data_IF_759587037924
#
_entry.id   IF_759587037924
#
_cell.length_a   1.000
_cell.length_b   1.000
_cell.length_c   1.000
_cell.angle_alpha   90.00
_cell.angle_beta   90.00
_cell.angle_gamma   90.00
#
_symmetry.space_group_name_H-M   'P 1'
#
loop_
_entity.id
_entity.type
_entity.pdbx_description
1 polymer ?
#
# COMPACT_ATOMS: atom_id res chain seq x y z
N UNK A 1 -35.67 16.75 -40.47
CA UNK A 1 -34.78 17.02 -39.16
C UNK A 1 -33.28 16.26 -38.99
N UNK A 2 -32.04 17.15 -39.67
CA UNK A 2 -31.15 16.48 -39.13
C UNK A 2 -30.72 16.76 -37.55
N UNK A 3 -29.89 15.66 -37.21
CA UNK A 3 -29.68 15.78 -35.71
C UNK A 3 -28.03 15.65 -35.84
N UNK A 4 -27.59 16.93 -35.65
CA UNK A 4 -25.52 17.09 -35.58
C UNK A 4 -24.73 15.76 -34.65
N UNK A 5 -23.92 15.39 -34.71
CA UNK A 5 -23.01 15.08 -33.53
C UNK A 5 -22.58 16.01 -33.02
N UNK A 6 -22.74 15.76 -31.49
CA UNK A 6 -22.03 16.80 -30.81
C UNK A 6 -20.35 16.09 -30.53
N UNK A 7 -18.74 17.26 -30.88
CA UNK A 7 -18.06 17.12 -31.19
C UNK A 7 -17.67 16.98 -29.42
N UNK A 8 -16.76 15.90 -28.69
CA UNK A 8 -16.39 15.78 -27.48
C UNK A 8 -15.25 17.26 -27.41
N UNK A 9 -15.16 17.90 -26.34
CA UNK A 9 -14.46 19.05 -25.33
C UNK A 9 -13.11 18.36 -25.41
N UNK A 10 -12.19 19.05 -25.34
CA UNK A 10 -10.61 18.47 -24.76
C UNK A 10 -10.45 18.85 -23.34
N UNK A 11 -9.75 17.88 -22.98
CA UNK A 11 -9.55 17.95 -20.91
C UNK A 11 -9.25 19.71 -20.63
N UNK A 12 -9.84 19.89 -19.51
CA UNK A 12 -9.21 21.65 -19.04
C UNK A 12 -7.59 20.84 -18.46
N UNK A 13 -6.36 21.20 -18.62
CA UNK A 13 -4.92 21.32 -18.43
C UNK A 13 -5.65 22.29 -17.00
N UNK A 14 -5.31 21.51 -16.29
CA UNK A 14 -5.42 21.58 -14.68
C UNK A 14 -3.48 21.77 -14.36
N UNK A 15 -3.18 23.14 -14.82
CA UNK A 15 -1.88 23.21 -13.90
C UNK A 15 -1.87 23.22 -12.40
N UNK A 16 -1.04 22.17 -11.82
CA UNK A 16 -1.00 22.09 -10.45
C UNK A 16 0.24 23.68 -9.88
N UNK A 17 -0.69 24.06 -9.14
CA UNK A 17 0.44 25.16 -8.52
C UNK A 17 1.74 24.53 -7.65
N UNK A 18 3.05 24.41 -8.12
CA UNK A 18 4.03 23.91 -7.17
C UNK A 18 4.15 25.17 -6.05
N UNK A 19 3.57 24.77 -5.15
CA UNK A 19 4.04 25.98 -3.56
C UNK A 19 5.42 25.41 -2.39
N UNK A 20 6.38 26.27 -2.45
CA UNK A 20 6.71 25.73 -1.65
C UNK A 20 7.09 25.09 -0.87
N UNK A 21 7.45 24.36 0.29
CA UNK A 21 7.73 24.04 1.52
C UNK A 21 7.95 24.78 2.62
N UNK A 22 7.43 25.15 3.42
CA UNK A 22 7.91 25.93 4.92
C UNK A 22 9.25 25.28 5.46
N UNK A 23 10.67 25.73 5.28
CA UNK A 23 11.42 25.75 5.95
C UNK A 23 11.30 26.61 7.19
N UNK A 24 11.13 26.31 8.72
CA UNK A 24 10.93 26.81 9.97
C UNK A 24 10.91 26.06 10.83
N UNK A 25 12.92 25.83 11.38
CA UNK A 25 12.92 24.68 12.10
C UNK A 25 13.20 25.41 13.80
N UNK A 26 12.62 25.40 14.83
CA UNK A 26 12.01 25.97 15.85
C UNK A 26 13.63 26.34 17.09
N UNK A 27 13.71 27.52 17.20
CA UNK A 27 14.70 27.71 17.82
C UNK A 27 14.77 27.06 19.89
N UNK A 28 15.88 26.51 20.34
CA UNK A 28 16.12 26.04 21.29
C UNK A 28 16.40 24.83 21.95
N UNK A 29 18.16 24.45 21.82
CA UNK A 29 18.94 23.74 22.69
C UNK A 29 20.24 24.63 22.99
N UNK A 30 20.35 24.23 23.92
CA UNK A 30 21.83 25.13 24.18
C UNK A 30 22.68 23.47 24.49
N UNK A 31 23.74 23.91 24.16
CA UNK A 31 24.50 22.88 24.32
C UNK A 31 25.29 22.60 25.30
N UNK A 32 26.08 22.06 26.38
CA UNK A 32 26.56 22.24 27.73
C UNK A 32 28.07 22.57 27.05
N UNK A 33 28.56 23.72 27.28
CA UNK A 33 29.83 23.87 27.52
C UNK A 33 30.67 23.40 28.93
N UNK A 34 31.33 22.63 28.60
CA UNK A 34 33.07 21.88 29.71
C UNK A 34 34.19 23.06 29.09
N UNK A 35 34.20 23.83 30.20
CA UNK A 35 35.62 25.04 30.53
C UNK A 35 36.52 23.49 30.89
N UNK A 36 37.64 23.60 30.69
CA UNK A 36 39.16 23.18 30.92
C UNK A 36 39.77 24.38 31.07
N UNK A 37 40.36 24.88 32.37
CA UNK A 37 41.46 25.69 32.63
C UNK A 37 42.61 25.31 32.43
N UNK A 38 43.44 26.31 31.98
CA UNK A 38 44.54 26.28 31.41
C UNK A 38 45.55 26.22 32.65
N UNK A 39 47.04 25.67 32.77
CA UNK A 39 48.08 26.23 33.47
C UNK A 39 49.26 25.94 32.84
N UNK A 40 50.20 26.73 32.92
CA UNK A 40 51.35 27.08 33.05
C UNK A 40 51.94 26.82 31.68
N UNK A 41 53.07 27.95 31.50
CA UNK A 41 54.19 28.25 30.62
C UNK A 41 55.17 27.36 30.74
N UNK A 42 55.31 26.92 29.22
CA UNK A 42 56.86 27.15 28.61
C UNK A 42 57.12 27.20 27.12
N UNK A 43 58.31 27.59 26.84
CA UNK A 43 58.85 27.93 25.70
C UNK A 43 59.90 27.27 24.46
N UNK A 44 59.41 27.29 23.15
CA UNK A 44 59.35 26.55 21.96
C UNK A 44 61.35 26.15 21.41
N UNK A 45 61.28 25.14 21.23
CA UNK A 45 62.28 24.68 20.40
C UNK A 45 61.83 24.35 18.82
N UNK A 46 62.11 25.49 18.01
CA UNK A 46 62.06 24.99 16.43
C UNK A 46 63.07 23.82 15.88
N UNK A 47 62.68 22.67 14.92
CA UNK A 47 63.58 22.45 14.46
C UNK A 47 62.74 22.15 12.92
N UNK A 48 63.83 22.09 11.92
CA UNK A 48 63.74 23.04 10.64
C UNK A 48 63.16 22.37 9.73
N UNK A 49 62.84 23.46 8.67
CA UNK A 49 61.90 22.66 7.23
C UNK A 49 62.70 21.56 6.26
N UNK A 50 62.14 20.62 6.32
CA UNK A 50 62.10 19.45 5.71
C UNK A 50 61.07 18.54 5.82
N UNK A 51 60.86 17.94 4.61
CA UNK A 51 59.55 16.51 4.08
C UNK A 51 58.08 16.97 4.41
N UNK A 52 57.69 17.18 3.54
CA UNK A 52 56.02 17.75 3.14
C UNK A 52 55.56 16.11 2.84
N UNK A 53 55.41 15.79 3.93
CA UNK A 53 54.32 14.42 3.88
C UNK A 53 52.92 14.54 3.74
N UNK A 54 52.08 14.57 2.56
CA UNK A 54 51.68 14.99 2.38
C UNK A 54 50.23 13.62 3.19
N UNK A 55 49.46 14.08 4.48
CA UNK A 55 48.90 12.92 5.07
C UNK A 55 47.41 12.26 3.94
N UNK A 56 47.54 10.88 4.21
CA UNK A 56 46.74 10.42 3.76
C UNK A 56 45.63 10.23 4.34
N UNK A 57 45.05 11.40 4.18
CA UNK A 57 43.66 11.81 4.24
C UNK A 57 42.67 11.11 2.56
N UNK A 58 41.68 10.59 2.58
CA UNK A 58 40.79 10.75 1.89
C UNK A 58 41.03 9.23 1.11
N UNK A 59 40.98 8.24 1.86
CA UNK A 59 40.17 6.82 0.76
C UNK A 59 38.96 6.03 1.60
N UNK A 60 38.29 6.88 2.43
CA UNK A 60 37.25 5.89 2.86
C UNK A 60 35.65 7.06 2.33
N UNK A 61 35.81 7.18 1.59
CA UNK A 61 34.60 7.59 0.23
C UNK A 61 33.49 6.68 0.18
N UNK A 62 32.40 7.00 1.08
CA UNK A 62 31.49 6.75 0.15
C UNK A 62 31.04 5.20 -0.45
N UNK A 63 30.07 4.55 0.51
CA UNK A 63 29.33 3.85 0.40
C UNK A 63 27.67 4.18 1.08
N UNK A 64 27.26 5.62 0.95
CA UNK A 64 26.48 6.58 1.50
C UNK A 64 25.44 5.69 0.55
N UNK A 65 25.05 4.61 0.39
CA UNK A 65 24.02 4.30 -0.34
C UNK A 65 22.31 5.10 -0.61
N UNK A 66 22.32 6.41 -1.46
CA UNK A 66 21.22 7.11 -1.14
C UNK A 66 19.98 6.18 -0.82
N UNK A 67 19.53 6.46 -0.05
CA UNK A 67 17.76 5.94 1.06
C UNK A 67 17.09 6.83 0.02
N UNK A 68 16.85 6.53 -1.45
CA UNK A 68 15.73 6.82 -2.65
C UNK A 68 14.56 6.41 -1.48
N UNK A 69 13.88 7.69 -0.71
CA UNK A 69 12.65 7.56 -0.43
C UNK A 69 12.00 7.44 -1.33
N UNK A 70 11.08 6.08 -2.44
CA UNK A 70 10.68 5.58 -3.17
C UNK A 70 8.95 6.39 -3.09
N UNK A 71 8.69 7.23 -3.91
CA UNK A 71 7.19 7.39 -3.34
C UNK A 71 6.34 6.79 -4.23
N UNK A 72 7.19 5.76 -5.23
CA UNK A 72 6.19 4.37 -6.14
C UNK A 72 6.23 3.14 -5.29
N UNK A 73 6.41 3.35 -3.89
CA UNK A 73 5.87 2.38 -2.82
C UNK A 73 4.28 2.21 -2.53
N UNK A 74 3.59 4.18 -2.41
CA UNK A 74 2.16 3.83 -2.24
C UNK A 74 1.72 3.34 -4.01
N UNK A 75 2.07 3.41 -4.91
CA UNK A 75 1.45 2.77 -6.07
C UNK A 75 1.60 1.23 -6.46
N UNK A 76 2.01 0.31 -5.53
CA UNK A 76 2.02 -0.89 -5.49
C UNK A 76 1.16 -1.62 -4.59
N UNK A 77 0.01 -0.89 -4.08
CA UNK A 77 -0.41 -0.98 -2.92
C UNK A 77 -2.06 -0.47 -3.92
N UNK A 78 -3.21 -1.16 -3.39
CA UNK A 78 -4.57 -0.62 -3.66
C UNK A 78 -4.43 0.56 -2.61
N UNK A 79 -4.93 1.54 -2.79
CA UNK A 79 -5.55 3.13 -2.34
C UNK A 79 -3.92 3.61 -1.25
N UNK A 80 -2.62 3.32 -1.87
CA UNK A 80 -1.74 3.58 -1.02
C UNK A 80 -1.29 4.85 0.03
N UNK A 81 -2.46 5.69 -0.25
CA UNK A 81 -2.36 7.12 0.30
C UNK A 81 -3.71 7.29 1.24
N UNK A 82 -3.68 7.21 2.48
CA UNK A 82 -4.63 6.96 3.19
C UNK A 82 -5.21 7.86 4.17
N UNK A 83 -5.90 9.02 3.82
CA UNK A 83 -5.93 10.21 4.74
C UNK A 83 -4.62 11.12 4.88
N UNK A 84 -4.38 11.39 3.68
CA UNK A 84 -3.23 12.44 3.44
C UNK A 84 -1.45 11.71 4.32
N UNK A 85 -1.72 10.36 4.45
CA UNK A 85 -0.42 9.49 4.88
C UNK A 85 -0.01 8.71 3.66
N UNK A 86 1.24 8.31 3.73
CA UNK A 86 1.57 7.39 2.74
C UNK A 86 1.35 5.97 3.30
N UNK A 87 0.63 4.60 3.04
CA UNK A 87 1.02 3.53 3.53
C UNK A 87 2.28 2.77 3.62
N UNK A 88 2.19 2.13 4.93
CA UNK A 88 3.87 1.52 5.46
C UNK A 88 4.90 2.72 5.73
N UNK A 89 4.63 4.12 5.59
CA UNK A 89 5.72 4.89 5.78
C UNK A 89 5.15 5.87 7.01
N UNK A 90 6.60 5.43 7.86
CA UNK A 90 6.57 6.29 8.71
C UNK A 90 6.79 8.12 9.06
N UNK A 91 5.66 8.78 8.94
CA UNK A 91 5.81 10.45 8.97
C UNK A 91 6.11 10.78 10.30
N UNK A 92 4.83 10.56 11.10
CA UNK A 92 4.53 10.73 12.21
C UNK A 92 3.37 9.91 13.53
N UNK A 93 3.76 8.26 12.30
CA UNK A 93 3.01 7.20 12.92
C UNK A 93 3.75 5.98 13.12
N UNK A 94 4.07 5.87 14.40
CA UNK A 94 5.18 4.83 14.66
C UNK A 94 4.30 3.41 13.96
N UNK A 95 3.21 3.48 14.43
CA UNK A 95 2.47 1.93 14.23
C UNK A 95 2.08 1.92 12.80
N UNK A 96 1.94 2.76 11.82
CA UNK A 96 2.24 2.76 10.32
C UNK A 96 3.38 1.70 9.40
N UNK A 97 4.38 1.72 10.49
CA UNK A 97 5.58 1.27 9.81
C UNK A 97 5.51 0.04 9.84
N UNK A 98 4.76 -1.08 10.57
CA UNK A 98 4.42 -2.60 10.16
C UNK A 98 4.22 -3.41 9.25
N UNK A 99 3.32 -2.43 8.39
CA UNK A 99 2.79 -2.81 7.31
C UNK A 99 3.96 -2.54 6.00
N UNK A 100 4.65 -1.84 6.33
CA UNK A 100 5.74 -1.17 5.48
C UNK A 100 7.27 -1.95 5.44
N UNK A 101 7.20 -2.88 6.94
CA UNK A 101 8.01 -3.63 7.19
C UNK A 101 7.74 -5.69 6.46
N UNK A 102 6.05 -5.48 6.58
CA UNK A 102 6.00 -6.99 5.99
C UNK A 102 5.81 -6.98 4.31
N UNK A 103 5.17 -5.65 4.00
CA UNK A 103 5.64 -4.90 2.37
C UNK A 103 7.12 -5.07 1.65
N UNK A 104 7.78 -5.37 3.09
CA UNK A 104 9.40 -5.40 2.22
C UNK A 104 10.28 -6.88 2.26
N UNK A 105 9.09 -7.61 2.96
CA UNK A 105 9.55 -8.98 3.61
C UNK A 105 8.84 -9.41 1.94
N UNK A 106 7.77 -9.31 1.76
CA UNK A 106 7.06 -9.74 0.63
C UNK A 106 7.75 -9.01 -0.93
N UNK A 107 8.61 -8.62 -0.56
CA UNK A 107 9.70 -8.19 -2.16
C UNK A 107 9.01 -7.21 -2.51
N UNK A 108 8.17 -6.35 -1.91
CA UNK A 108 7.50 -4.80 -2.45
C UNK A 108 6.19 -5.76 -3.33
N UNK A 109 5.69 -6.78 -3.32
CA UNK A 109 4.65 -7.69 -4.02
C UNK A 109 3.35 -7.47 -3.42
N UNK A 110 2.75 -6.67 -3.86
CA UNK A 110 0.95 -7.04 -2.97
C UNK A 110 0.61 -8.58 -3.03
N UNK A 111 0.88 -9.26 -2.72
CA UNK A 111 0.77 -10.58 -2.61
C UNK A 111 -0.72 -10.56 -1.59
N UNK A 112 -1.40 -12.54 -1.97
CA UNK A 112 -2.53 -12.86 -1.64
C UNK A 112 -2.19 -12.84 -0.03
N UNK A 113 -1.15 -13.07 0.31
CA UNK A 113 -0.95 -13.69 1.48
C UNK A 113 -0.67 -12.14 2.27
N UNK A 114 -0.18 -11.49 1.92
CA UNK A 114 0.23 -9.88 2.70
C UNK A 114 -1.68 -9.15 2.67
N UNK A 115 -2.24 -9.36 1.63
CA UNK A 115 -3.13 -8.87 1.62
C UNK A 115 -3.94 -9.50 2.27
N UNK A 116 -3.83 -10.90 2.75
CA UNK A 116 -5.13 -11.43 3.50
C UNK A 116 -4.50 -11.30 5.88
N UNK A 117 -3.56 -10.63 5.45
CA UNK A 117 -2.66 -10.53 6.51
C UNK A 117 -3.39 -9.23 7.25
N UNK A 118 -3.09 -9.20 8.98
CA UNK A 118 -4.23 -7.90 9.59
C UNK A 118 -2.56 -8.35 10.22
N UNK A 119 -1.97 -6.70 9.61
CA UNK A 119 -0.45 -7.26 10.23
C UNK A 119 -0.49 -5.70 11.68
N UNK A 120 -1.55 -4.96 11.99
CA UNK A 120 -1.54 -4.50 12.79
C UNK A 120 -2.20 -5.18 14.13
N UNK A 121 -3.18 -6.21 13.73
CA UNK A 121 -3.49 -6.96 14.67
C UNK A 121 -5.05 -6.03 15.02
N UNK A 122 -5.91 -5.16 14.58
CA UNK A 122 -6.84 -4.86 14.97
C UNK A 122 -8.21 -5.78 14.36
N UNK A 123 -8.24 -6.78 13.64
CA UNK A 123 -9.04 -7.83 13.31
C UNK A 123 -9.93 -7.29 11.96
N UNK A 124 -8.75 -6.58 11.09
CA UNK A 124 -8.89 -6.14 10.09
C UNK A 124 -8.30 -6.89 9.15
N UNK A 125 -8.36 -7.31 7.70
CA UNK A 125 -7.11 -7.58 7.01
C UNK A 125 -6.85 -6.39 5.91
N UNK A 126 -5.58 -6.33 5.80
CA UNK A 126 -4.61 -5.41 5.00
C UNK A 126 -5.45 -4.91 3.23
N UNK A 127 -5.64 -6.34 2.73
CA UNK A 127 -7.01 -5.96 1.83
C UNK A 127 -7.96 -5.24 1.94
N UNK A 128 -8.73 -5.71 3.44
CA UNK A 128 -10.28 -5.24 3.38
C UNK A 128 -9.70 -3.47 3.88
N UNK A 129 -8.59 -2.89 4.58
CA UNK A 129 -8.25 -1.47 4.82
C UNK A 129 -8.18 -0.84 3.38
N UNK A 130 -7.48 -0.81 2.80
CA UNK A 130 -6.82 -0.82 1.58
C UNK A 130 -7.85 -1.06 0.26
N UNK A 131 -8.81 -1.24 0.80
CA UNK A 131 -10.03 -1.48 -0.41
C UNK A 131 -10.19 -2.44 -1.66
N UNK A 132 -9.41 -3.75 -1.22
CA UNK A 132 -9.24 -4.88 -1.66
C UNK A 132 -9.45 -5.93 -1.27
N UNK A 133 -10.74 -6.05 -0.44
CA UNK A 133 -10.78 -7.27 0.51
C UNK A 133 -11.06 -8.48 -0.18
N UNK A 134 -10.89 -8.71 -1.72
CA UNK A 134 -10.75 -10.20 -2.16
C UNK A 134 -9.24 -10.38 -3.14
N UNK A 135 -8.82 -9.39 -2.27
CA UNK A 135 -7.37 -9.56 -3.08
C UNK A 135 -7.11 -10.18 -4.49
N UNK A 136 -7.94 -9.25 -5.43
CA UNK A 136 -8.04 -9.41 -6.93
C UNK A 136 -6.94 -8.10 -6.98
N UNK A 137 -6.77 -7.22 -6.75
CA UNK A 137 -5.95 -5.76 -7.20
C UNK A 137 -4.73 -6.29 -7.25
N UNK A 138 -3.90 -5.83 -8.22
CA UNK A 138 -2.30 -6.11 -8.81
C UNK A 138 -1.72 -4.78 -9.19
N UNK A 139 -0.92 -4.48 -9.25
CA UNK A 139 0.01 -3.27 -8.95
C UNK A 139 -0.06 -2.36 -10.78
N UNK A 140 -0.83 -1.14 -10.73
CA UNK A 140 -1.27 -0.80 -11.84
C UNK A 140 -2.99 -1.06 -12.68
N UNK A 141 -3.57 -1.48 -11.95
CA UNK A 141 -4.78 -2.17 -11.70
C UNK A 141 -5.53 -0.64 -11.45
N UNK A 142 -6.71 -0.36 -11.99
CA UNK A 142 -7.64 1.06 -11.85
C UNK A 142 -8.23 1.01 -10.34
N UNK A 143 -7.79 1.64 -9.85
CA UNK A 143 -8.57 1.14 -8.17
C UNK A 143 -10.02 1.81 -8.10
N UNK A 144 -10.52 2.41 -9.12
CA UNK A 144 -11.82 2.44 -9.51
C UNK A 144 -12.57 1.49 -9.66
N UNK A 145 -12.21 0.27 -10.24
CA UNK A 145 -12.41 -1.57 -10.35
C UNK A 145 -12.84 -1.60 -9.00
N UNK A 146 -12.13 -1.36 -7.67
CA UNK A 146 -12.60 -1.44 -6.20
C UNK A 146 -14.13 -0.72 -5.73
N UNK A 147 -14.49 -1.59 -6.43
CA UNK A 147 -16.43 -0.74 -6.03
C UNK A 147 -16.79 -1.24 -4.46
N UNK A 148 -16.87 0.39 -4.42
CA UNK A 148 -18.07 0.74 -3.54
C UNK A 148 -17.01 0.97 -2.08
N UNK A 149 -15.75 1.48 -2.55
CA UNK A 149 -14.01 1.74 -1.44
C UNK A 149 -14.67 3.03 -1.25
N UNK A 150 -15.00 4.28 -0.13
CA UNK A 150 -14.53 5.10 -0.32
C UNK A 150 -13.01 5.67 0.62
N UNK A 151 -12.81 7.24 0.33
CA UNK A 151 -11.52 7.07 1.02
C UNK A 151 -12.19 7.00 2.68
N UNK A 152 -13.26 6.97 3.49
CA UNK A 152 -13.87 6.87 4.43
C UNK A 152 -13.87 5.53 5.00
N UNK A 153 -14.23 5.11 4.07
CA UNK A 153 -14.10 3.23 4.01
C UNK A 153 -12.71 2.26 4.51
N UNK A 154 -11.43 2.99 4.00
CA UNK A 154 -10.35 2.86 3.90
C UNK A 154 -9.55 3.28 5.40
N UNK A 155 -8.61 2.05 5.94
CA UNK A 155 -7.83 2.59 6.89
C UNK A 155 -6.76 1.98 6.35
N UNK A 156 -5.39 2.41 7.96
CA UNK A 156 -4.20 2.37 7.63
C UNK A 156 -3.67 0.88 8.31
N UNK A 157 -2.98 -0.09 7.16
CA UNK A 157 -2.83 -1.76 7.54
C UNK A 157 -1.99 -1.72 8.75
N UNK A 158 -1.01 -0.39 9.21
CA UNK A 158 0.25 -0.80 10.14
C UNK A 158 -0.40 -0.35 11.97
N UNK A 159 -1.46 0.53 11.70
CA UNK A 159 -2.23 1.44 13.04
C UNK A 159 -3.41 1.37 13.60
N UNK A 160 -3.28 0.22 14.29
CA UNK A 160 -4.54 -0.45 14.90
C UNK A 160 -5.64 0.59 15.90
N UNK A 161 -4.96 1.61 15.52
CA UNK A 161 -6.09 2.95 15.77
C UNK A 161 -6.76 3.18 14.23
N UNK A 162 -6.29 3.32 13.71
CA UNK A 162 -6.82 3.45 11.87
C UNK A 162 -7.44 2.11 11.65
N UNK A 163 -8.41 2.26 11.93
CA UNK A 163 -9.39 1.19 11.59
C UNK A 163 -10.84 1.05 10.34
N UNK A 164 -11.20 0.38 9.96
CA UNK A 164 -12.39 0.50 9.08
C UNK A 164 -13.65 0.01 9.63
N UNK A 165 -14.67 0.31 9.59
CA UNK A 165 -16.01 -0.25 10.09
C UNK A 165 -16.72 -1.27 8.86
N UNK A 166 -16.00 -1.61 7.70
CA UNK A 166 -16.27 -2.44 7.22
C UNK A 166 -16.29 -3.96 7.59
N UNK A 167 -16.99 -4.82 6.46
CA UNK A 167 -16.87 -6.53 7.06
C UNK A 167 -16.53 -6.94 5.99
N UNK A 168 -15.89 -7.85 6.03
CA UNK A 168 -15.34 -8.46 4.66
C UNK A 168 -16.18 -8.85 4.03
N UNK A 169 -16.76 -8.80 2.53
CA UNK A 169 -17.88 -9.64 1.86
C UNK A 169 -17.37 -10.57 0.70
N UNK A 170 -18.27 -11.14 0.76
CA UNK A 170 -18.23 -12.20 -0.15
C UNK A 170 -17.54 -12.18 -1.46
N UNK A 171 -15.99 -12.43 -1.48
CA UNK A 171 -15.47 -13.00 -2.36
C UNK A 171 -15.90 -13.85 -3.33
N UNK A 172 -16.77 -13.61 -4.42
CA UNK A 172 -16.97 -14.55 -5.28
C UNK A 172 -15.88 -15.54 -6.27
N UNK A 173 -15.68 -16.44 -5.83
CA UNK A 173 -15.07 -17.28 -6.49
C UNK A 173 -15.88 -17.35 -7.72
N UNK A 174 -15.12 -16.70 -8.77
CA UNK A 174 -16.19 -17.46 -10.37
C UNK A 174 -16.47 -18.58 -10.25
N UNK A 175 -17.50 -19.45 -9.90
CA UNK A 175 -17.41 -20.66 -10.08
C UNK A 175 -17.66 -21.01 -11.77
N UNK A 176 -16.37 -20.33 -13.06
CA UNK A 176 -16.64 -21.26 -14.14
C UNK A 176 -17.28 -22.48 -13.90
N UNK A 177 -17.75 -23.08 -13.07
CA UNK A 177 -18.37 -24.91 -13.07
C UNK A 177 -19.66 -25.01 -13.70
N UNK A 178 -20.27 -25.00 -14.95
CA UNK A 178 -21.12 -26.11 -15.13
C UNK A 178 -22.43 -24.71 -16.13
N UNK A 179 -21.99 -23.93 -16.86
CA UNK A 179 -23.02 -24.09 -18.36
C UNK A 179 -24.03 -26.08 -18.19
N UNK A 180 -24.62 -26.24 -17.31
CA UNK A 180 -25.41 -27.43 -17.82
C UNK A 180 -26.25 -26.69 -19.46
N UNK A 181 -25.39 -27.05 -20.72
CA UNK A 181 -26.63 -27.33 -21.56
C UNK A 181 -26.74 -28.62 -21.60
N UNK A 182 -28.01 -28.53 -21.74
CA UNK A 182 -29.13 -30.12 -21.57
C UNK A 182 -28.82 -30.56 -22.42
N UNK A 183 -27.84 -32.05 -22.18
CA UNK A 183 -27.63 -33.23 -23.20
C UNK A 183 -28.08 -34.24 -22.39
N UNK A 184 -28.71 -35.65 -23.12
CA UNK A 184 -29.43 -36.21 -22.10
C UNK A 184 -29.36 -37.88 -21.65
N UNK A 185 -28.43 -37.57 -20.64
CA UNK A 185 -27.94 -39.11 -20.60
C UNK A 185 -28.36 -39.49 -18.67
N UNK A 186 -29.77 -39.09 -18.15
CA UNK A 186 -30.07 -40.56 -17.37
C UNK A 186 -31.87 -40.16 -16.96
N UNK A 187 -32.21 -41.22 -18.04
CA UNK A 187 -33.90 -41.38 -17.80
C UNK A 187 -33.88 -42.09 -16.49
N UNK A 188 -34.53 -41.93 -15.57
CA UNK A 188 -35.05 -42.74 -14.69
C UNK A 188 -36.08 -43.90 -15.19
N UNK A 189 -35.98 -44.67 -14.88
CA UNK A 189 -36.89 -45.94 -15.07
C UNK A 189 -38.41 -45.29 -15.07
N UNK A 190 -38.93 -45.96 -16.14
CA UNK A 190 -40.18 -45.42 -16.00
C UNK A 190 -40.75 -46.25 -15.46
N UNK A 191 -42.23 -45.99 -13.82
CA UNK A 191 -43.19 -46.64 -13.18
C UNK A 191 -43.94 -47.24 -14.11
N UNK A 192 -44.19 -48.44 -13.96
CA UNK A 192 -45.23 -49.48 -14.70
C UNK A 192 -46.65 -48.49 -14.75
N UNK A 193 -47.47 -49.00 -15.71
CA UNK A 193 -48.99 -48.22 -16.09
C UNK A 193 -49.44 -48.68 -15.16
N UNK A 194 -50.59 -47.91 -14.62
CA UNK A 194 -51.87 -48.12 -13.54
C UNK A 194 -52.75 -48.94 -15.00
N UNK A 195 -53.54 -49.87 -13.97
CA UNK A 195 -54.49 -50.64 -14.56
C UNK A 195 -55.64 -50.02 -15.01
N UNK A 196 -56.65 -50.58 -15.96
CA UNK A 196 -57.43 -49.78 -16.18
C UNK A 196 -58.58 -49.35 -15.33
N UNK A 197 -59.63 -48.53 -15.26
CA UNK A 197 -60.63 -48.34 -14.20
C UNK A 197 -61.84 -49.59 -14.66
N UNK A 198 -62.66 -50.25 -13.50
CA UNK A 198 -64.13 -51.25 -13.81
C UNK A 198 -64.63 -50.47 -14.76
N UNK A 199 -65.59 -51.21 -15.83
CA UNK A 199 -66.42 -50.73 -16.57
C UNK A 199 -67.98 -50.36 -15.40
N UNK A 200 -68.76 -48.93 -16.16
CA UNK A 200 -69.90 -48.82 -15.41
C UNK A 200 -70.52 -49.84 -15.38
N UNK A 201 -71.33 -49.60 -14.05
CA UNK A 201 -72.70 -51.17 -13.52
C UNK A 201 -74.02 -50.65 -14.92
N UNK A 202 -74.57 -51.34 -14.94
CA UNK A 202 -75.89 -51.49 -16.43
C UNK A 202 -77.18 -51.04 -15.85
#
# INVERSE_FOLDING_TARGET
PRSSPSSPRPPLSFAIPSAPWPTARPPGMRKPTRSCRAVGHLPRPTPPLTARWLPPCLALGLLLRPTEARPTYVSLVPNGWVNGQATGHQMNNEDNREFGYEFSEAEYVWTEELCHDDTDGDGKSNGLELGDPCCVWYAGADVSQLRGFSMIDISLPGDDRSTTSRTMPVCEEDDDDDDESPSPHSQASPSPPLPPPPPPPP
#
